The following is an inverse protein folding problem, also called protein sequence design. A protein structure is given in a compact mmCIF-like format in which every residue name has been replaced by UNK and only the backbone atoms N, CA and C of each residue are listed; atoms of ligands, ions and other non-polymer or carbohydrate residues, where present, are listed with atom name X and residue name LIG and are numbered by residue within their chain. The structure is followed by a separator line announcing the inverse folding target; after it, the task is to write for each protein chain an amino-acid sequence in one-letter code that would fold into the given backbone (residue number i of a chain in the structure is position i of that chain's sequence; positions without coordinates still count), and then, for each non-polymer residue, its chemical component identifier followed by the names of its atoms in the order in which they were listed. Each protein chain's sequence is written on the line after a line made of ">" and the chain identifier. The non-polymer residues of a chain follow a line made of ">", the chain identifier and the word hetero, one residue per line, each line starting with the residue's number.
data_IF_709436619923
#
_entry.id   IF_709436619923
#
_cell.length_a   1.000
_cell.length_b   1.000
_cell.length_c   1.000
_cell.angle_alpha   90.00
_cell.angle_beta   90.00
_cell.angle_gamma   90.00
#
_symmetry.space_group_name_H-M   'P 1'
#
loop_
_entity.id
_entity.type
_entity.pdbx_description
1 polymer ?
#
# COMPACT_ATOMS: atom_id res chain seq x y z
N UNK A 1 -14.90 9.71 -25.64
CA UNK A 1 -13.46 10.32 -24.43
C UNK A 1 -13.55 8.82 -23.59
N UNK A 2 -12.73 7.84 -23.63
CA UNK A 2 -12.54 6.38 -23.17
C UNK A 2 -11.73 6.69 -21.55
N UNK A 3 -12.65 7.15 -20.56
CA UNK A 3 -12.10 6.95 -18.95
C UNK A 3 -11.74 5.69 -18.52
N UNK A 4 -10.09 5.46 -19.02
CA UNK A 4 -9.14 4.31 -18.89
C UNK A 4 -8.42 4.98 -17.55
N UNK A 5 -9.14 4.53 -16.21
CA UNK A 5 -8.36 4.53 -14.83
C UNK A 5 -8.61 3.19 -14.37
N UNK A 6 -7.70 1.85 -15.22
CA UNK A 6 -7.63 0.91 -14.49
C UNK A 6 -7.45 0.88 -12.98
N UNK A 7 -7.82 1.01 -12.16
CA UNK A 7 -7.72 0.38 -11.20
C UNK A 7 -6.94 -0.72 -10.78
N UNK A 8 -5.31 -1.12 -10.92
CA UNK A 8 -4.69 -2.04 -10.54
C UNK A 8 -5.18 -3.72 -10.50
N UNK A 9 -5.31 -3.76 -11.98
CA UNK A 9 -5.13 -5.00 -12.06
C UNK A 9 -4.51 -5.82 -12.08
N UNK A 10 -4.13 -6.55 -10.65
CA UNK A 10 -2.92 -7.35 -10.36
C UNK A 10 -2.92 -8.35 -11.81
N UNK A 11 -2.08 -8.66 -12.37
CA UNK A 11 -1.95 -9.66 -13.28
C UNK A 11 -1.67 -11.08 -12.25
N UNK A 12 -2.58 -11.88 -11.92
CA UNK A 12 -2.60 -12.84 -11.69
C UNK A 12 -2.42 -13.91 -13.23
N UNK A 13 -1.25 -15.05 -12.91
CA UNK A 13 -1.20 -15.85 -13.66
C UNK A 13 -2.94 -16.83 -14.18
N UNK A 14 -3.19 -17.12 -15.36
CA UNK A 14 -4.53 -17.70 -15.74
C UNK A 14 -4.80 -18.94 -15.01
N UNK A 15 -3.34 -19.65 -14.29
CA UNK A 15 -3.72 -21.31 -13.83
C UNK A 15 -4.77 -20.72 -11.92
N UNK A 16 -4.43 -19.83 -11.99
CA UNK A 16 -4.76 -19.36 -10.74
C UNK A 16 -6.36 -18.90 -10.30
N UNK A 17 -7.34 -18.66 -11.56
CA UNK A 17 -8.54 -17.96 -11.47
C UNK A 17 -9.61 -18.70 -10.80
N UNK A 18 -9.08 -19.94 -10.62
CA UNK A 18 -10.19 -20.92 -9.94
C UNK A 18 -10.03 -20.83 -8.13
N UNK A 19 -8.73 -20.07 -7.92
CA UNK A 19 -8.32 -19.84 -6.36
C UNK A 19 -9.56 -18.89 -6.22
N UNK A 20 -10.17 -18.67 -4.74
CA UNK A 20 -11.04 -17.39 -4.10
C UNK A 20 -9.94 -15.81 -4.19
N UNK A 21 -11.08 -14.89 -3.57
CA UNK A 21 -10.43 -13.75 -4.03
C UNK A 21 -10.64 -13.07 -2.37
N UNK A 22 -9.72 -12.81 -1.58
CA UNK A 22 -9.30 -11.88 -0.51
C UNK A 22 -9.28 -10.74 -1.15
N UNK A 23 -10.01 -9.47 -0.69
CA UNK A 23 -10.14 -8.11 -0.56
C UNK A 23 -9.35 -7.62 0.47
N UNK A 24 -8.12 -7.24 0.59
CA UNK A 24 -7.08 -6.63 1.77
C UNK A 24 -7.37 -5.12 1.78
N UNK A 25 -8.27 -4.44 2.71
CA UNK A 25 -8.26 -2.94 2.86
C UNK A 25 -7.11 -2.78 3.82
N UNK A 26 -6.73 -1.52 3.57
CA UNK A 26 -5.06 -0.78 4.59
C UNK A 26 -6.03 0.04 5.71
N UNK A 27 -5.56 0.24 6.83
CA UNK A 27 -5.91 0.94 7.68
C UNK A 27 -5.60 2.68 7.62
N UNK A 28 -6.04 3.22 8.31
CA UNK A 28 -5.47 4.56 8.09
C UNK A 28 -3.75 4.99 8.36
N UNK A 29 -3.28 6.16 7.79
CA UNK A 29 -2.04 6.11 7.27
C UNK A 29 -1.16 5.68 6.80
N UNK A 30 -1.78 4.65 5.58
CA UNK A 30 -0.86 3.57 4.97
C UNK A 30 -1.59 3.40 3.48
N UNK A 31 -1.18 2.69 2.75
CA UNK A 31 -1.27 2.46 1.51
C UNK A 31 -1.71 1.17 1.05
N UNK A 32 -1.97 0.60 -0.48
CA UNK A 32 -1.86 -0.77 -0.83
C UNK A 32 -0.68 -1.16 -0.67
N UNK A 33 0.56 -0.63 -1.21
CA UNK A 33 1.72 -0.78 -1.49
C UNK A 33 2.10 -1.11 -0.25
N UNK A 34 2.53 -0.39 1.09
CA UNK A 34 2.83 -0.50 2.40
C UNK A 34 2.16 -1.65 3.10
N UNK A 35 0.35 -1.64 2.40
CA UNK A 35 -0.15 -2.89 3.28
C UNK A 35 0.22 -4.39 2.62
N UNK A 36 0.47 -4.44 1.14
CA UNK A 36 1.37 -5.64 0.55
C UNK A 36 2.36 -6.10 1.26
N UNK A 37 3.26 -5.20 1.71
CA UNK A 37 4.61 -5.24 1.74
C UNK A 37 4.32 -5.40 3.61
N UNK A 38 3.52 -5.50 4.45
CA UNK A 38 3.39 -6.35 5.80
C UNK A 38 2.49 -7.51 5.85
N UNK A 39 2.33 -7.22 4.34
CA UNK A 39 1.37 -8.97 4.25
C UNK A 39 2.56 -9.68 3.79
N UNK A 40 3.53 -9.33 3.03
CA UNK A 40 4.61 -10.42 2.61
C UNK A 40 4.61 -11.82 3.10
N UNK A 41 4.89 -12.04 4.13
CA UNK A 41 4.95 -13.25 4.78
C UNK A 41 3.15 -14.40 4.19
N UNK A 42 2.35 -13.96 5.00
CA UNK A 42 0.67 -14.42 4.76
C UNK A 42 0.39 -14.45 3.25
N UNK A 43 0.75 -13.59 2.34
CA UNK A 43 0.53 -13.29 1.16
C UNK A 43 1.30 -14.87 0.49
N UNK A 44 2.29 -15.04 1.06
CA UNK A 44 3.62 -16.02 0.37
C UNK A 44 3.20 -17.52 1.24
N UNK A 45 2.74 -17.33 2.18
CA UNK A 45 2.55 -19.06 2.64
C UNK A 45 0.99 -19.06 2.07
N UNK A 46 0.09 -18.56 1.64
CA UNK A 46 -1.09 -18.79 1.24
C UNK A 46 -1.72 -18.68 -0.08
N UNK A 47 -0.14 -18.06 -0.72
CA UNK A 47 -0.80 -17.90 -2.50
C UNK A 47 -1.12 -19.23 -3.07
N UNK A 48 -1.02 -20.38 -2.25
CA UNK A 48 -1.54 -21.76 -3.07
C UNK A 48 -3.33 -21.88 -2.97
N UNK A 49 -4.02 -21.35 -2.19
CA UNK A 49 -4.66 -21.67 -1.57
C UNK A 49 -5.76 -20.18 -2.51
N UNK A 50 -5.41 -19.21 -1.96
CA UNK A 50 -6.05 -17.59 -2.19
C UNK A 50 -5.41 -16.43 -3.72
N UNK A 51 -6.14 -15.48 -3.66
CA UNK A 51 -5.92 -14.61 -4.74
C UNK A 51 -5.96 -13.17 -4.06
N UNK A 52 -4.96 -12.37 -3.44
CA UNK A 52 -4.80 -11.36 -2.50
C UNK A 52 -5.43 -10.11 -3.61
N UNK A 53 -6.08 -9.16 -3.09
CA UNK A 53 -6.30 -8.28 -3.93
C UNK A 53 -6.12 -6.90 -3.03
N UNK A 54 -4.94 -6.43 -3.14
CA UNK A 54 -4.74 -4.64 -2.28
C UNK A 54 -5.55 -3.33 -2.64
N UNK A 55 -6.45 -2.96 -2.45
CA UNK A 55 -7.00 -1.62 -2.53
C UNK A 55 -6.43 -0.35 -1.84
N UNK A 56 -6.26 0.38 -2.90
CA UNK A 56 -6.38 1.82 -2.49
C UNK A 56 -7.23 2.47 -2.31
N UNK A 57 -6.98 3.26 -0.90
CA UNK A 57 -8.37 4.07 -0.66
C UNK A 57 -8.24 5.04 -1.10
N UNK A 58 -9.75 6.06 -1.72
CA UNK A 58 -10.13 7.32 -2.80
C UNK A 58 -9.32 8.05 -1.86
N UNK A 59 -9.01 8.44 -0.69
CA UNK A 59 -8.69 9.68 0.16
C UNK A 59 -7.66 9.96 1.09
N UNK A 60 -6.46 10.31 0.87
CA UNK A 60 -5.48 10.00 1.73
C UNK A 60 -5.36 10.64 2.97
N UNK A 61 -5.05 9.41 4.07
CA UNK A 61 -5.43 9.86 5.42
C UNK A 61 -3.50 10.06 5.86
N UNK A 62 -3.44 10.76 6.97
CA UNK A 62 -2.08 11.13 7.55
C UNK A 62 -2.06 9.93 8.11
N UNK A 63 -0.72 9.50 8.51
CA UNK A 63 -0.56 8.14 9.37
C UNK A 63 -0.55 9.06 11.37
N UNK A 64 -1.36 8.35 11.76
CA UNK A 64 -1.08 8.60 13.28
C UNK A 64 0.21 8.88 13.82
N UNK A 65 0.00 9.16 14.98
CA UNK A 65 1.45 8.95 15.90
C UNK A 65 2.24 7.37 15.81
N UNK A 66 1.52 6.26 16.24
CA UNK A 66 1.82 5.17 16.38
C UNK A 66 2.38 4.38 14.83
N UNK A 67 1.97 4.93 13.99
CA UNK A 67 1.99 4.25 12.40
C UNK A 67 3.30 4.53 11.83
N UNK A 68 3.87 6.12 12.40
CA UNK A 68 4.98 6.42 12.12
C UNK A 68 6.31 5.56 12.07
N UNK A 69 6.74 4.94 13.04
CA UNK A 69 7.11 4.32 13.26
C UNK A 69 7.30 2.86 12.65
N UNK A 70 6.30 2.07 12.08
CA UNK A 70 6.33 0.93 11.09
C UNK A 70 6.69 1.46 9.79
N UNK A 71 6.18 2.29 9.41
CA UNK A 71 6.02 3.03 7.67
C UNK A 71 6.87 3.47 7.56
N UNK A 72 7.67 4.32 8.28
CA UNK A 72 9.13 5.01 7.93
C UNK A 72 10.30 3.61 7.87
N UNK A 73 10.43 2.97 8.67
CA UNK A 73 11.52 1.78 8.50
C UNK A 73 11.20 1.30 7.29
N UNK A 74 10.13 0.78 6.33
CA UNK A 74 9.79 -0.09 5.59
C UNK A 74 9.94 1.10 4.26
N UNK A 75 9.65 2.07 4.49
CA UNK A 75 9.81 3.36 3.18
C UNK A 75 11.62 3.42 3.15
N UNK A 76 12.36 3.12 3.75
CA UNK A 76 13.58 3.18 3.79
C UNK A 76 14.40 1.93 3.21
N UNK A 77 13.69 0.99 3.70
CA UNK A 77 14.21 -0.22 2.32
C UNK A 77 13.82 -0.33 1.05
N UNK A 78 12.68 0.61 0.36
CA UNK A 78 11.75 -0.13 -1.08
C UNK A 78 12.24 1.40 -1.99
N UNK A 79 12.88 2.66 -1.63
CA UNK A 79 13.40 3.20 -2.51
C UNK A 79 14.38 4.42 -2.68
N UNK A 80 15.11 4.56 -3.53
CA UNK A 80 16.20 5.68 -3.60
C UNK A 80 15.72 6.89 -4.21
N UNK A 81 14.33 6.62 -4.88
CA UNK A 81 13.91 7.88 -5.27
C UNK A 81 13.59 9.15 -4.59
N UNK A 82 14.19 10.50 -4.74
CA UNK A 82 13.97 11.28 -4.31
C UNK A 82 12.36 11.84 -3.37
N UNK A 83 11.52 11.58 -4.46
CA UNK A 83 10.28 12.25 -4.85
C UNK A 83 9.52 11.99 -3.42
N UNK A 84 9.61 10.66 -2.63
CA UNK A 84 8.37 10.96 -1.48
C UNK A 84 9.09 11.06 -0.43
N UNK A 85 10.52 11.56 -0.32
CA UNK A 85 10.78 12.89 0.69
C UNK A 85 10.63 13.94 0.87
N UNK A 86 10.47 14.22 -0.10
CA UNK A 86 9.87 16.07 -0.53
C UNK A 86 8.33 15.61 -0.17
N UNK A 87 7.85 15.17 -0.34
CA UNK A 87 6.16 14.95 0.25
C UNK A 87 6.06 14.54 2.01
N UNK A 88 7.33 14.12 2.83
CA UNK A 88 7.13 13.56 4.03
C UNK A 88 7.66 14.67 4.69
N UNK A 89 8.96 15.73 4.46
CA UNK A 89 9.39 16.65 4.75
C UNK A 89 8.45 17.64 4.58
N UNK A 90 7.64 18.26 3.58
CA UNK A 90 6.67 19.06 3.36
C UNK A 90 5.59 19.12 4.96
N UNK A 91 5.57 17.87 4.75
CA UNK A 91 4.65 17.66 5.56
C UNK A 91 4.67 17.85 7.28
N UNK A 92 5.47 17.56 7.39
CA UNK A 92 6.41 17.33 9.15
C UNK A 92 6.72 19.14 9.24
N UNK A 93 6.92 20.25 7.85
CA UNK A 93 6.55 21.66 7.95
C UNK A 93 5.62 22.17 8.56
N UNK A 94 4.29 21.58 7.93
CA UNK A 94 3.05 21.98 8.45
C UNK A 94 2.57 21.48 9.47
N UNK A 95 3.13 20.41 10.79
CA UNK A 95 2.77 20.43 11.85
C UNK A 95 3.54 21.24 12.69
N UNK A 96 4.31 22.24 12.44
CA UNK A 96 5.69 22.84 13.44
C UNK A 96 5.12 24.25 13.73
N UNK A 97 4.01 24.48 12.74
CA UNK A 97 2.90 26.03 13.06
C UNK A 97 2.14 25.79 13.41
N UNK A 98 1.77 25.17 14.97
CA UNK A 98 0.88 25.57 15.51
C UNK A 98 1.46 26.41 16.89
#
# INVERSE_FOLDING_TARGET
>A
MPVTRAHGRQEYHKNKLHLPRILCLHGGGSNAHIFKTQCRVVSRMLEPYLRFAYAEAPLDSMPGPDVLRFTLTMARSIDGSRSTRSRIERQLKLSTIR
#
